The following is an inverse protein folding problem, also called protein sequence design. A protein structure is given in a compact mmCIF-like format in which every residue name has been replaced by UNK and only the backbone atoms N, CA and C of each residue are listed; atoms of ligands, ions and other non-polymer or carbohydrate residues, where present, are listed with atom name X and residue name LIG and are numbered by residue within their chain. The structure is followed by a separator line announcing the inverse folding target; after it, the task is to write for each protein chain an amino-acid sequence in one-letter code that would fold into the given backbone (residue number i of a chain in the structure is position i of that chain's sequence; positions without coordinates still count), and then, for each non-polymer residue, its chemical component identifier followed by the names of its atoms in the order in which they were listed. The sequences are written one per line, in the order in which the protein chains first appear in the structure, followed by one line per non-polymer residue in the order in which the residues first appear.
data_IF_713304007211
#
_entry.id   IF_713304007211
#
_cell.length_a   1.000
_cell.length_b   1.000
_cell.length_c   1.000
_cell.angle_alpha   90.00
_cell.angle_beta   90.00
_cell.angle_gamma   90.00
#
_symmetry.space_group_name_H-M   'P 1'
#
loop_
_entity.id
_entity.type
_entity.pdbx_description
1 polymer ?
#
# COMPACT_ATOMS: atom_id res chain seq x y z
N UNK A 1 -12.54 -15.79 -1.15
CA UNK A 1 -11.41 -15.09 -0.98
C UNK A 1 -10.89 -14.60 -2.06
N UNK A 2 -11.36 -15.77 -3.52
CA UNK A 2 -11.45 -15.51 -4.84
C UNK A 2 -11.80 -13.33 -5.05
N UNK A 3 -12.94 -13.21 -4.59
CA UNK A 3 -13.21 -12.17 -5.35
C UNK A 3 -12.68 -11.06 -4.58
N UNK A 4 -11.99 -11.42 -2.96
CA UNK A 4 -11.28 -10.35 -2.82
C UNK A 4 -9.57 -9.79 -3.47
N UNK A 5 -8.97 -11.26 -3.95
CA UNK A 5 -8.10 -11.15 -4.98
C UNK A 5 -8.24 -10.75 -6.27
N UNK A 6 -9.53 -10.83 -6.69
CA UNK A 6 -9.93 -10.42 -7.88
C UNK A 6 -9.68 -8.68 -7.47
N UNK A 7 -10.70 -8.03 -6.80
CA UNK A 7 -10.93 -6.91 -6.41
C UNK A 7 -9.76 -6.00 -5.80
N UNK A 8 -8.36 -6.80 -5.67
CA UNK A 8 -7.00 -6.61 -5.02
C UNK A 8 -6.06 -6.54 -6.80
N UNK A 9 -6.35 -7.20 -7.42
CA UNK A 9 -5.97 -7.08 -8.54
C UNK A 9 -6.27 -6.05 -9.96
N UNK A 10 -7.91 -5.81 -9.51
CA UNK A 10 -8.29 -4.78 -10.44
C UNK A 10 -7.84 -3.53 -9.79
N UNK A 11 -7.38 -3.30 -8.46
CA UNK A 11 -7.00 -2.09 -8.58
C UNK A 11 -5.67 -1.77 -8.76
N UNK A 12 -4.91 -2.58 -8.21
CA UNK A 12 -3.68 -3.17 -8.73
C UNK A 12 -3.55 -2.36 -10.29
N UNK A 13 -4.35 -3.07 -11.30
CA UNK A 13 -4.29 -2.94 -12.48
C UNK A 13 -4.91 -1.31 -12.93
N UNK A 14 -5.55 -0.62 -12.18
CA UNK A 14 -6.43 0.24 -12.45
C UNK A 14 -5.75 1.19 -11.92
N UNK A 15 -5.01 1.68 -10.72
CA UNK A 15 -4.28 2.60 -10.13
C UNK A 15 -2.92 2.94 -10.71
N UNK A 16 -2.84 3.89 -11.15
CA UNK A 16 -1.93 4.28 -11.55
C UNK A 16 -0.79 5.02 -10.54
N UNK A 17 0.74 4.82 -10.54
CA UNK A 17 1.55 5.66 -9.58
C UNK A 17 1.90 6.83 -10.14
N UNK A 18 2.92 7.32 -9.32
CA UNK A 18 3.50 8.63 -9.88
C UNK A 18 3.11 10.10 -9.50
N UNK A 19 3.26 11.05 -9.72
CA UNK A 19 3.18 12.84 -9.20
C UNK A 19 2.53 13.32 -10.67
N UNK A 20 0.96 12.95 -10.20
CA UNK A 20 0.23 13.99 -11.16
C UNK A 20 -0.59 14.89 -10.22
N UNK A 21 -0.76 15.88 -9.95
CA UNK A 21 -1.93 16.81 -9.25
C UNK A 21 -2.99 16.53 -9.50
N UNK A 22 -4.30 15.92 -8.35
CA UNK A 22 -5.05 16.02 -8.90
C UNK A 22 -6.41 16.53 -7.70
N UNK A 23 -7.07 17.30 -7.49
CA UNK A 23 -7.57 18.14 -6.52
C UNK A 23 -8.23 16.70 -5.93
N UNK A 24 -9.32 15.70 -6.81
CA UNK A 24 -9.79 14.38 -6.40
C UNK A 24 -8.94 13.83 -5.36
N UNK A 25 -7.91 13.28 -6.15
CA UNK A 25 -6.85 12.08 -5.75
C UNK A 25 -6.03 13.14 -4.13
N UNK A 26 -5.29 14.10 -4.51
CA UNK A 26 -5.15 14.93 -3.66
C UNK A 26 -5.64 15.43 -2.27
N UNK A 27 -7.17 15.04 -2.33
CA UNK A 27 -8.49 15.37 -0.96
C UNK A 27 -8.62 14.33 -0.30
N UNK A 28 -8.47 13.25 -0.84
CA UNK A 28 -9.15 11.97 -0.65
C UNK A 28 -9.30 11.36 0.81
N UNK A 29 -7.83 11.66 1.07
CA UNK A 29 -8.38 11.76 2.76
C UNK A 29 -9.05 12.68 3.67
N UNK A 30 -10.19 12.96 3.05
CA UNK A 30 -10.28 14.42 3.97
C UNK A 30 -11.95 13.49 3.45
N UNK A 31 -12.26 12.80 2.70
CA UNK A 31 -13.44 12.52 2.39
C UNK A 31 -13.74 11.24 3.14
N UNK A 32 -15.49 11.62 3.90
CA UNK A 32 -15.85 10.91 4.34
C UNK A 32 -15.87 9.14 3.64
N UNK A 33 -15.86 7.99 3.98
CA UNK A 33 -15.41 6.52 3.68
C UNK A 33 -16.18 6.12 2.79
N UNK A 34 -17.87 6.65 3.48
CA UNK A 34 -19.14 6.55 2.42
C UNK A 34 -19.26 7.22 1.26
N UNK A 35 -18.21 8.17 1.40
CA UNK A 35 -18.97 8.78 0.31
C UNK A 35 -17.62 8.83 -0.80
N UNK A 36 -16.66 8.43 -0.95
CA UNK A 36 -15.69 8.04 -1.64
C UNK A 36 -16.09 7.52 -3.60
N UNK A 37 -15.55 8.65 -3.89
CA UNK A 37 -16.62 8.59 -5.22
C UNK A 37 -15.16 7.49 -6.15
N UNK A 38 -15.76 6.19 -6.35
CA UNK A 38 -14.68 4.94 -6.74
C UNK A 38 -14.69 5.29 -8.40
N UNK A 39 -15.45 5.18 -8.67
CA UNK A 39 -15.96 5.49 -10.25
C UNK A 39 -14.94 6.92 -10.86
N UNK A 40 -15.21 8.23 -10.25
CA UNK A 40 -14.60 9.15 -11.03
C UNK A 40 -12.94 9.19 -10.68
N UNK A 41 -12.70 8.30 -9.19
CA UNK A 41 -11.33 8.02 -9.14
C UNK A 41 -10.50 6.92 -10.33
N UNK A 42 -11.40 5.61 -10.73
CA UNK A 42 -10.83 5.08 -11.74
C UNK A 42 -10.92 5.19 -13.34
N UNK A 43 -11.73 6.89 -13.28
CA UNK A 43 -11.46 7.37 -14.57
C UNK A 43 -10.62 8.55 -14.59
N UNK A 44 -10.21 8.93 -13.24
CA UNK A 44 -8.95 9.67 -13.21
C UNK A 44 -7.67 9.30 -13.78
N UNK A 45 -7.49 8.09 -12.99
CA UNK A 45 -6.88 6.55 -13.75
C UNK A 45 -6.48 6.52 -15.34
N UNK A 46 -7.84 6.34 -15.59
CA UNK A 46 -7.71 6.24 -17.01
C UNK A 46 -7.45 7.00 -18.27
N UNK A 47 -7.93 8.16 -17.78
CA UNK A 47 -7.80 9.31 -18.53
C UNK A 47 -5.95 10.11 -18.36
N UNK A 48 -5.13 8.81 -17.47
CA UNK A 48 -3.74 9.69 -17.10
C UNK A 48 -3.99 10.85 -16.62
N UNK A 49 -4.66 11.38 -15.74
CA UNK A 49 -5.19 12.30 -15.15
C UNK A 49 -4.97 13.20 -13.11
N UNK A 50 -4.17 11.92 -12.67
CA UNK A 50 -4.28 11.63 -11.53
C UNK A 50 -3.50 10.54 -11.28
N UNK A 51 -3.00 10.28 -9.92
CA UNK A 51 -2.20 9.18 -9.60
C UNK A 51 -2.65 8.89 -8.53
N UNK A 52 -3.12 7.16 -7.98
CA UNK A 52 -3.25 6.64 -6.54
C UNK A 52 -1.79 7.30 -5.51
N UNK A 53 -2.03 6.86 -4.47
CA UNK A 53 -1.27 6.98 -3.13
C UNK A 53 -1.69 5.46 -2.94
N UNK A 54 -0.71 4.97 -1.93
CA UNK A 54 -1.35 3.75 -1.25
C UNK A 54 -2.63 3.40 -0.58
N UNK A 55 -2.69 4.93 0.05
CA UNK A 55 -3.80 5.22 0.99
C UNK A 55 -5.15 5.04 -0.20
N UNK A 56 -5.33 5.59 -1.13
CA UNK A 56 -6.22 5.89 -1.76
C UNK A 56 -6.14 4.53 -2.47
N UNK A 57 -5.32 3.56 -3.08
CA UNK A 57 -5.73 2.82 -3.51
C UNK A 57 -6.45 1.44 -2.43
N UNK A 58 -6.55 1.62 -1.00
CA UNK A 58 -6.31 0.98 -0.32
C UNK A 58 -7.91 1.77 -0.14
N UNK A 59 -8.34 2.50 0.16
CA UNK A 59 -9.31 3.28 0.26
C UNK A 59 -10.75 2.50 -0.85
N UNK A 60 -10.03 3.03 -2.10
CA UNK A 60 -11.04 2.02 -3.11
C UNK A 60 -11.25 0.82 -2.78
N UNK A 61 -10.14 -0.19 -2.71
CA UNK A 61 -10.33 -1.76 -2.18
C UNK A 61 -11.49 -2.00 -1.12
N UNK A 62 -10.85 -1.21 -0.01
CA UNK A 62 -11.81 -1.42 0.79
C UNK A 62 -13.49 -0.96 0.83
N UNK A 63 -14.07 0.20 0.20
CA UNK A 63 -14.95 0.38 -0.69
C UNK A 63 -15.83 -0.82 -1.30
N UNK A 64 -14.95 -1.07 -2.41
CA UNK A 64 -15.39 -1.94 -3.48
C UNK A 64 -16.35 -3.20 -2.09
N UNK A 65 -15.11 -4.01 -1.15
CA UNK A 65 -15.14 -4.91 -0.67
C UNK A 65 -16.68 -4.57 -0.06
N UNK A 66 -16.81 -3.32 0.76
CA UNK A 66 -17.63 -3.29 1.91
C UNK A 66 -18.98 -3.07 1.39
N UNK A 67 -18.91 -2.46 -0.40
CA UNK A 67 -20.49 -2.38 -0.77
C UNK A 67 -20.67 -4.06 -1.50
N UNK A 68 -19.68 -5.10 -1.53
CA UNK A 68 -20.03 -6.37 -1.90
C UNK A 68 -20.17 -7.09 -0.57
N UNK A 69 -20.40 -6.65 1.03
CA UNK A 69 -20.83 -7.24 1.92
C UNK A 69 -19.51 -7.88 2.61
N UNK A 70 -18.05 -7.04 2.10
CA UNK A 70 -17.21 -7.44 2.86
C UNK A 70 -16.95 -6.58 4.45
N UNK A 71 -16.78 -7.27 5.64
CA UNK A 71 -16.23 -6.69 6.50
C UNK A 71 -14.87 -6.09 5.73
N UNK A 72 -14.42 -4.87 5.42
CA UNK A 72 -13.03 -4.20 5.00
C UNK A 72 -12.66 -2.90 5.36
N UNK A 73 -11.08 -2.94 5.68
CA UNK A 73 -10.73 -1.43 6.61
C UNK A 73 -9.17 -1.49 5.99
N UNK A 74 -9.04 -0.60 6.20
CA UNK A 74 -7.77 0.10 5.61
C UNK A 74 -7.27 0.49 7.24
N UNK A 75 -5.24 -0.29 7.15
CA UNK A 75 -4.91 0.11 8.04
C UNK A 75 -3.25 0.62 7.71
N UNK A 76 -2.96 1.46 8.47
CA UNK A 76 -1.50 2.32 8.08
C UNK A 76 -0.72 2.01 8.72
N UNK A 77 0.66 1.80 8.79
CA UNK A 77 2.19 1.34 9.64
C UNK A 77 3.30 2.19 8.74
N UNK A 78 4.06 2.26 9.54
CA UNK A 78 5.76 2.41 9.24
C UNK A 78 6.23 4.08 10.13
N UNK A 79 6.62 4.89 9.76
CA UNK A 79 7.51 5.65 10.39
C UNK A 79 6.84 6.94 10.29
N UNK A 80 5.71 7.52 11.10
CA UNK A 80 4.93 8.57 11.43
C UNK A 80 5.97 9.46 10.93
N UNK A 81 5.21 10.72 10.19
CA UNK A 81 5.76 12.39 10.25
C UNK A 81 6.71 11.75 8.58
N UNK A 82 7.04 11.03 8.28
CA UNK A 82 7.43 11.20 6.70
C UNK A 82 6.88 9.84 5.63
N UNK A 83 7.91 10.18 4.46
CA UNK A 83 7.37 9.52 3.65
C UNK A 83 7.26 8.01 3.56
N UNK A 84 7.76 7.39 4.07
CA UNK A 84 7.79 5.65 4.70
C UNK A 84 6.74 5.59 5.36
N UNK A 85 5.40 5.35 5.17
CA UNK A 85 4.04 5.28 5.85
C UNK A 85 3.48 4.22 4.44
N UNK A 86 3.30 3.38 4.69
CA UNK A 86 1.95 2.54 4.24
C UNK A 86 0.90 2.18 4.39
N UNK A 87 -0.27 1.67 3.32
CA UNK A 87 -1.78 1.31 3.81
C UNK A 87 -1.89 -0.13 2.89
N UNK A 88 -2.61 -0.48 3.62
CA UNK A 88 -2.83 -1.89 3.27
C UNK A 88 -4.66 -1.94 3.98
N UNK A 89 -4.91 -3.50 3.32
CA UNK A 89 -6.46 -3.80 3.50
C UNK A 89 -6.51 -4.64 4.62
N UNK A 90 -7.21 -5.14 5.20
CA UNK A 90 -7.36 -5.75 6.44
C UNK A 90 -9.17 -6.35 5.73
N UNK A 91 -9.34 -7.43 5.75
CA UNK A 91 -10.35 -8.33 5.69
C UNK A 91 -10.67 -8.93 6.48
N UNK A 92 -11.52 -9.00 7.35
CA UNK A 92 -12.25 -9.73 8.41
C UNK A 92 -13.09 -11.19 7.69
N UNK A 93 -12.35 -11.95 8.34
CA UNK A 93 -13.36 -13.10 8.01
C UNK A 93 -13.16 -14.37 8.86
N UNK A 94 -14.51 -14.62 9.24
CA UNK A 94 -14.66 -16.11 10.95
C UNK A 94 -12.97 -15.51 11.76
N UNK A 95 -13.51 -14.13 12.09
CA UNK A 95 -12.69 -13.51 13.08
C UNK A 95 -11.10 -13.11 12.78
N UNK A 96 -10.87 -13.72 11.70
CA UNK A 96 -9.30 -13.36 11.88
C UNK A 96 -9.28 -12.00 10.64
N UNK A 97 -8.17 -11.00 10.52
CA UNK A 97 -8.04 -9.80 9.79
C UNK A 97 -6.87 -10.34 9.43
N UNK A 98 -7.15 -10.58 7.60
CA UNK A 98 -6.58 -10.88 6.84
C UNK A 98 -5.92 -9.34 5.77
N UNK A 99 -4.48 -9.63 5.51
CA UNK A 99 -4.03 -8.49 4.90
C UNK A 99 -3.95 -9.06 3.21
N UNK A 100 -4.15 -7.29 2.71
CA UNK A 100 -4.11 -7.61 1.27
C UNK A 100 -3.86 -6.24 0.94
N UNK A 101 -2.83 -6.26 -0.07
CA UNK A 101 -2.26 -4.97 -0.37
C UNK A 101 -2.38 -4.62 -2.00
N UNK A 102 -3.49 -3.31 -2.50
CA UNK A 102 -3.71 -3.21 -3.66
C UNK A 102 -2.91 -2.42 -4.40
N UNK A 103 -1.92 -1.51 -3.50
CA UNK A 103 -1.19 -0.49 -4.07
C UNK A 103 0.08 -1.77 -4.64
N UNK A 104 0.83 -2.40 -4.15
CA UNK A 104 1.77 -3.47 -4.04
C UNK A 104 1.39 -5.00 -4.70
N UNK A 105 0.34 -5.38 -4.66
CA UNK A 105 -0.41 -6.30 -5.70
C UNK A 105 -0.10 -7.88 -4.50
N UNK A 106 0.14 -7.62 -3.10
CA UNK A 106 0.33 -8.54 -2.44
C UNK A 106 -1.17 -9.36 -1.68
N UNK A 107 -0.81 -10.38 -1.12
CA UNK A 107 -1.20 -10.93 0.57
C UNK A 107 -0.47 -11.45 0.92
N UNK A 108 -0.12 -11.67 2.53
CA UNK A 108 0.90 -12.34 3.62
C UNK A 108 -0.02 -13.90 3.17
N UNK A 109 0.63 -14.66 3.51
CA UNK A 109 0.30 -16.22 3.72
C UNK A 109 1.39 -16.72 4.56
N UNK A 110 1.08 -17.78 5.36
CA UNK A 110 2.28 -18.75 5.50
C UNK A 110 2.75 -19.90 4.84
N UNK A 111 4.07 -20.31 5.32
CA UNK A 111 4.05 -21.38 4.18
C UNK A 111 3.46 -22.33 3.89
N UNK A 112 2.21 -22.48 4.08
CA UNK A 112 1.45 -23.69 3.91
C UNK A 112 0.89 -22.68 2.81
N UNK A 113 0.73 -21.99 2.45
CA UNK A 113 -0.32 -20.89 1.75
C UNK A 113 -1.65 -20.06 2.29
N UNK A 114 -1.74 -20.53 3.97
CA UNK A 114 -2.85 -20.28 3.93
C UNK A 114 -2.43 -18.46 4.40
N UNK A 115 -3.67 -17.56 4.63
CA UNK A 115 -3.93 -16.31 4.39
C UNK A 115 -3.31 -15.93 5.93
N UNK A 116 -2.65 -15.52 6.04
CA UNK A 116 -2.05 -14.79 7.61
C UNK A 116 -3.29 -14.38 8.33
N UNK A 117 -3.80 -14.09 9.29
CA UNK A 117 -4.46 -13.30 10.73
C UNK A 117 -2.89 -12.24 11.10
N UNK A 118 -3.44 -10.96 10.86
CA UNK A 118 -2.88 -9.95 11.16
C UNK A 118 -2.28 -9.89 12.92
N UNK A 119 -3.28 -10.58 13.80
CA UNK A 119 -2.81 -10.66 14.93
C UNK A 119 -1.39 -12.06 15.06
N UNK A 120 -1.86 -12.89 14.55
CA UNK A 120 -1.03 -13.52 14.51
C UNK A 120 0.78 -13.40 14.00
N UNK A 121 0.46 -12.30 12.89
CA UNK A 121 1.60 -12.13 12.69
C UNK A 121 2.25 -11.14 13.24
N UNK A 122 2.01 -10.68 14.35
CA UNK A 122 2.42 -9.47 15.37
C UNK A 122 2.97 -10.65 16.67
N UNK A 123 2.58 -11.87 17.03
CA UNK A 123 3.23 -12.99 17.60
C UNK A 123 4.36 -13.95 16.81
N UNK A 124 4.13 -13.63 16.01
CA UNK A 124 5.16 -14.37 14.97
C UNK A 124 6.29 -13.30 14.99
N UNK A 125 6.54 -12.21 14.72
CA UNK A 125 7.18 -10.98 14.48
C UNK A 125 7.56 -10.89 16.23
N UNK A 126 6.93 -10.93 17.09
CA UNK A 126 7.52 -11.15 18.91
C UNK A 126 8.57 -12.07 18.89
N UNK A 127 8.19 -13.44 18.35
CA UNK A 127 8.89 -14.50 18.87
C UNK A 127 9.86 -14.19 17.52
N UNK A 128 10.27 -13.58 16.55
CA UNK A 128 11.48 -13.60 15.23
C UNK A 128 11.15 -14.70 14.92
N UNK A 129 9.83 -15.32 14.20
CA UNK A 129 9.86 -16.38 13.27
C UNK A 129 9.67 -15.54 12.05
N UNK A 130 10.26 -16.01 10.96
CA UNK A 130 10.21 -15.71 9.74
C UNK A 130 9.49 -16.79 8.48
N UNK A 131 8.16 -17.54 9.09
CA UNK A 131 7.18 -18.11 8.48
C UNK A 131 6.22 -17.64 7.04
N UNK A 132 6.99 -16.53 6.97
CA UNK A 132 5.75 -15.48 5.99
C UNK A 132 5.83 -15.46 4.76
N UNK A 133 5.18 -15.87 4.09
CA UNK A 133 5.38 -15.78 2.49
C UNK A 133 4.41 -14.68 1.95
N UNK A 134 4.75 -14.61 0.69
CA UNK A 134 4.02 -13.70 -0.23
C UNK A 134 3.31 -14.02 -1.47
N UNK A 135 2.15 -14.12 -1.63
CA UNK A 135 1.17 -14.53 -2.45
C UNK A 135 1.24 -12.96 -3.49
N UNK A 136 1.67 -12.72 -4.95
CA UNK A 136 1.67 -11.95 -5.61
C UNK A 136 1.97 -12.42 -7.19
N UNK A 137 0.57 -11.88 -8.23
CA UNK A 137 0.82 -12.29 -8.98
C UNK A 137 1.21 -10.93 -10.11
N UNK A 138 1.60 -11.10 -11.41
CA UNK A 138 1.73 -9.61 -12.38
C UNK A 138 1.04 -8.96 -12.31
N UNK A 139 1.06 -7.83 -12.68
CA UNK A 139 0.07 -6.85 -12.91
C UNK A 139 1.00 -5.57 -13.66
N UNK A 140 0.42 -5.39 -14.29
CA UNK A 140 0.99 -3.84 -15.41
C UNK A 140 0.14 -2.86 -14.57
N UNK A 141 0.84 -1.36 -14.86
CA UNK A 141 0.21 -0.10 -14.62
C UNK A 141 1.46 0.82 -15.13
N UNK A 142 0.51 2.03 -15.12
CA UNK A 142 1.58 3.12 -15.51
C UNK A 142 2.05 3.57 -13.97
N UNK A 143 3.62 4.17 -14.20
CA UNK A 143 3.95 5.36 -13.81
C UNK A 143 3.48 6.50 -14.29
N UNK A 144 3.08 7.42 -13.91
CA UNK A 144 2.65 8.91 -14.75
C UNK A 144 3.24 9.66 -13.66
N UNK A 145 3.83 10.93 -14.34
CA UNK A 145 5.13 11.97 -13.66
C UNK A 145 4.56 13.05 -14.78
N UNK A 146 4.19 14.11 -13.64
CA UNK A 146 4.35 15.34 -13.91
C UNK A 146 5.73 16.33 -14.24
N UNK A 147 6.27 16.50 -15.47
CA UNK A 147 7.71 17.57 -15.46
C UNK A 147 8.00 18.59 -14.80
N UNK A 148 7.03 19.08 -14.65
CA UNK A 148 6.67 20.61 -14.10
C UNK A 148 6.37 20.08 -12.34
N UNK A 149 6.55 18.87 -12.09
CA UNK A 149 6.50 18.81 -10.59
C UNK A 149 7.47 18.49 -10.01
N UNK A 150 8.28 18.18 -10.68
CA UNK A 150 9.83 17.42 -10.71
C UNK A 150 10.62 18.29 -10.19
N UNK A 151 11.23 18.59 -9.26
CA UNK A 151 12.03 19.62 -9.17
C UNK A 151 13.66 18.43 -9.58
N UNK A 152 14.65 19.41 -9.95
CA UNK A 152 15.78 18.80 -10.44
C UNK A 152 16.26 18.32 -9.39
N UNK A 153 16.52 18.48 -7.86
CA UNK A 153 16.86 17.59 -6.43
C UNK A 153 16.05 16.54 -6.47
N UNK A 154 15.00 15.54 -7.03
CA UNK A 154 13.99 14.77 -6.91
C UNK A 154 14.78 14.24 -8.10
N UNK A 155 15.20 14.26 -9.45
CA UNK A 155 15.51 14.05 -10.51
C UNK A 155 17.26 13.27 -10.42
N UNK A 156 17.83 13.98 -9.65
CA UNK A 156 19.43 13.90 -9.19
C UNK A 156 19.16 13.31 -7.99
N UNK A 157 18.05 13.35 -7.37
CA UNK A 157 18.22 11.56 -5.97
C UNK A 157 18.02 10.31 -6.59
N UNK A 158 17.51 10.71 -7.39
CA UNK A 158 17.35 8.59 -8.25
C UNK A 158 18.89 8.73 -8.65
N UNK A 159 19.51 7.58 -7.83
CA UNK A 159 21.00 7.28 -7.77
C UNK A 159 21.30 6.87 -9.16
N UNK A 160 22.61 6.43 -9.37
CA UNK A 160 23.09 6.11 -10.79
C UNK A 160 22.53 4.86 -11.56
N UNK A 161 22.39 3.86 -10.98
CA UNK A 161 21.64 3.15 -10.63
C UNK A 161 19.99 3.15 -11.64
N UNK A 162 19.57 4.51 -11.83
CA UNK A 162 18.47 5.32 -11.99
C UNK A 162 17.98 5.88 -13.54
N UNK A 163 19.50 6.67 -13.80
CA UNK A 163 20.04 7.81 -14.82
C UNK A 163 19.16 6.96 -16.02
N UNK A 164 19.19 5.73 -16.39
CA UNK A 164 18.81 5.20 -17.44
C UNK A 164 16.73 4.45 -17.24
N UNK A 165 16.32 4.83 -16.38
CA UNK A 165 15.16 4.27 -15.96
C UNK A 165 14.57 5.41 -16.46
N UNK A 166 14.57 6.71 -16.92
CA UNK A 166 13.43 7.61 -17.71
C UNK A 166 14.11 7.45 -19.38
N UNK A 167 14.75 6.66 -20.10
CA UNK A 167 14.85 6.38 -21.09
C UNK A 167 14.28 5.85 -22.02
N UNK A 168 13.10 5.47 -21.68
CA UNK A 168 11.87 5.01 -21.92
C UNK A 168 10.75 5.42 -21.52
N UNK A 169 10.16 6.78 -21.44
CA UNK A 169 9.31 7.38 -21.06
C UNK A 169 8.29 7.81 -22.26
N UNK A 170 7.21 7.31 -22.09
CA UNK A 170 5.81 8.00 -23.26
C UNK A 170 5.56 9.20 -22.92
N UNK A 171 5.71 10.04 -23.64
CA UNK A 171 4.92 11.44 -23.57
C UNK A 171 3.25 11.25 -23.93
N UNK A 172 2.46 11.77 -22.86
CA UNK A 172 1.06 11.88 -22.67
C UNK A 172 0.48 13.23 -23.06
N UNK A 173 1.38 14.27 -23.05
CA UNK A 173 1.52 15.70 -23.48
C UNK A 173 2.58 16.14 -23.07
N UNK A 174 2.69 17.86 -23.08
CA UNK A 174 4.09 18.46 -23.33
C UNK A 174 4.53 18.38 -21.45
N UNK A 175 3.68 18.06 -20.98
CA UNK A 175 3.84 18.24 -19.09
C UNK A 175 4.11 16.95 -18.49
N UNK A 176 3.58 15.62 -18.73
CA UNK A 176 3.35 14.57 -18.48
C UNK A 176 3.47 13.48 -19.62
N UNK A 177 4.75 12.67 -19.11
CA UNK A 177 4.93 11.10 -19.43
C UNK A 177 4.99 10.21 -18.33
N UNK A 178 4.59 9.25 -18.89
CA UNK A 178 4.52 7.96 -18.41
C UNK A 178 5.50 6.65 -18.95
N UNK A 179 5.37 5.61 -18.32
CA UNK A 179 6.21 4.54 -18.19
C UNK A 179 5.25 2.80 -17.48
N UNK A 180 5.10 2.15 -18.90
CA UNK A 180 4.52 0.85 -18.35
C UNK A 180 5.96 0.17 -17.54
N UNK A 181 4.93 -0.22 -15.93
CA UNK A 181 5.51 -1.14 -14.80
C UNK A 181 4.91 -2.55 -14.58
N UNK A 182 5.94 -3.40 -13.61
CA UNK A 182 5.38 -4.39 -13.53
C UNK A 182 5.09 -4.24 -11.73
N UNK A 183 4.07 -4.63 -11.49
CA UNK A 183 3.64 -4.07 -9.68
C UNK A 183 3.79 -5.69 -9.82
N UNK A 184 4.57 -6.20 -8.69
CA UNK A 184 4.51 -7.11 -7.88
C UNK A 184 5.22 -7.05 -6.17
N UNK A 185 5.42 -7.87 -5.46
CA UNK A 185 6.16 -7.63 -3.99
C UNK A 185 7.59 -7.84 -5.03
N UNK A 186 8.13 -9.06 -5.24
CA UNK A 186 9.64 -8.64 -5.69
C UNK A 186 10.01 -7.56 -6.50
N UNK A 187 9.12 -7.04 -7.96
CA UNK A 187 9.54 -5.94 -8.25
C UNK A 187 9.40 -4.42 -7.55
N UNK A 188 8.61 -4.57 -6.21
CA UNK A 188 8.92 -3.46 -5.73
C UNK A 188 10.30 -3.82 -4.83
N UNK A 189 10.91 -4.86 -3.93
CA UNK A 189 11.74 -5.24 -3.29
C UNK A 189 12.93 -4.72 -4.57
N UNK A 190 13.34 -5.19 -5.45
CA UNK A 190 14.35 -5.63 -6.28
C UNK A 190 14.17 -4.03 -7.25
N UNK A 191 13.30 -3.21 -7.21
CA UNK A 191 13.72 -1.94 -8.10
C UNK A 191 14.36 -0.84 -7.38
N UNK A 192 15.98 -0.34 -7.19
CA UNK A 192 16.34 0.63 -6.12
C UNK A 192 15.18 1.92 -6.74
N UNK A 193 15.09 1.77 -7.73
CA UNK A 193 14.66 3.46 -8.33
C UNK A 193 13.45 3.77 -7.65
N UNK A 194 12.33 2.42 -7.52
CA UNK A 194 10.94 3.05 -7.17
C UNK A 194 10.46 1.98 -6.33
N UNK A 195 11.25 1.20 -5.21
CA UNK A 195 11.35 0.51 -4.36
C UNK A 195 11.07 1.51 -3.12
N UNK A 196 9.33 1.35 -3.03
CA UNK A 196 9.33 1.46 -1.20
C UNK A 196 9.75 0.59 -0.44
N UNK A 197 9.41 -0.98 -0.51
CA UNK A 197 9.72 -1.67 0.34
C UNK A 197 11.58 -1.85 0.54
N UNK A 198 11.93 -1.76 -0.26
CA UNK A 198 13.65 -1.92 0.30
C UNK A 198 14.04 -0.35 0.95
N UNK A 199 13.34 0.44 0.42
CA UNK A 199 13.90 1.97 1.27
C UNK A 199 12.97 1.60 2.78
N UNK A 200 12.07 1.46 2.93
CA UNK A 200 11.44 1.03 3.73
C UNK A 200 11.78 0.43 4.87
N UNK A 201 12.76 -1.24 4.73
CA UNK A 201 12.67 -2.25 5.13
C UNK A 201 14.85 -1.34 5.94
N UNK A 202 15.40 -0.92 4.67
CA UNK A 202 16.57 -0.37 5.05
C UNK A 202 16.42 0.50 6.77
N UNK A 203 15.29 1.49 6.47
CA UNK A 203 15.22 2.51 7.29
C UNK A 203 14.63 1.67 8.48
N UNK A 204 14.30 0.64 8.71
CA UNK A 204 13.31 -0.32 9.84
C UNK A 204 14.61 -1.13 10.63
N UNK A 205 15.85 -1.60 9.23
CA UNK A 205 16.84 -1.96 10.08
C UNK A 205 18.15 -1.05 10.55
N UNK A 206 17.73 0.35 9.99
CA UNK A 206 18.82 1.32 10.72
C UNK A 206 18.18 2.05 12.42
N UNK A 207 16.88 1.58 12.16
CA UNK A 207 16.05 2.38 13.94
C UNK A 207 15.45 1.53 14.26
N UNK A 208 15.28 -0.32 14.22
CA UNK A 208 14.38 -1.15 14.73
C UNK A 208 15.48 -2.29 14.94
N UNK A 209 15.16 -3.33 15.50
CA UNK A 209 15.25 -4.73 15.16
C UNK A 209 14.92 -5.10 14.25
N UNK A 210 14.19 -5.32 13.38
CA UNK A 210 13.11 -5.85 12.62
C UNK A 210 13.70 -4.67 11.31
N UNK A 211 13.69 -5.88 10.22
CA UNK A 211 14.53 -5.63 8.48
C UNK A 211 13.85 -6.66 7.66
N UNK A 212 12.00 -6.52 8.15
CA UNK A 212 10.98 -7.12 6.89
C UNK A 212 10.18 -6.10 6.69
N UNK A 213 9.76 -6.06 5.78
CA UNK A 213 8.04 -5.36 5.79
C UNK A 213 6.89 -5.24 6.36
N UNK A 214 6.63 -6.80 6.39
CA UNK A 214 5.38 -7.38 7.43
C UNK A 214 6.03 -7.00 8.69
N UNK A 215 7.02 -7.42 9.02
CA UNK A 215 7.72 -6.75 10.77
C UNK A 215 7.29 -5.34 11.04
N UNK A 216 7.60 -4.56 9.72
CA UNK A 216 7.29 -2.86 10.26
C UNK A 216 5.40 -2.44 10.10
N UNK A 217 4.56 -3.62 10.27
CA UNK A 217 3.46 -3.54 10.46
C UNK A 217 3.06 -3.84 11.78
N UNK A 218 3.79 -3.77 12.87
CA UNK A 218 3.61 -3.51 14.30
C UNK A 218 3.99 -2.12 14.41
N UNK A 219 4.11 -1.23 13.73
CA UNK A 219 4.40 0.22 13.52
C UNK A 219 3.11 1.13 13.55
N UNK A 220 2.05 0.71 13.99
CA UNK A 220 0.67 1.25 13.69
C UNK A 220 0.88 2.92 13.59
N UNK A 221 0.64 3.72 12.73
CA UNK A 221 0.50 5.34 12.97
C UNK A 221 -0.90 5.91 12.78
N UNK A 222 -1.99 5.44 12.67
CA UNK A 222 -3.12 5.81 12.61
C UNK A 222 -4.43 5.04 12.75
N UNK A 223 -5.53 5.28 13.33
CA UNK A 223 -6.81 4.75 13.59
C UNK A 223 -7.41 3.67 12.22
N UNK A 224 -7.76 2.68 12.39
CA UNK A 224 -8.20 1.95 11.01
C UNK A 224 -9.53 2.64 10.57
N UNK A 225 -9.84 2.90 9.43
CA UNK A 225 -10.97 3.34 8.63
C UNK A 225 -11.59 2.31 7.92
N UNK A 226 -12.84 2.12 6.97
CA UNK A 226 -12.94 1.34 6.58
C UNK A 226 -14.90 0.98 7.12
N UNK A 227 -15.18 -0.23 6.91
CA UNK A 227 -16.53 -0.82 7.21
C UNK A 227 -17.21 -0.60 8.91
N UNK A 228 -18.33 -0.80 8.88
CA UNK A 228 -19.15 -0.59 10.63
C UNK A 228 -18.14 -1.49 11.16
N UNK A 229 -17.46 -0.71 12.60
CA UNK A 229 -16.81 -1.47 13.62
C UNK A 229 -15.54 -1.04 13.13
N UNK A 230 -15.39 -0.47 12.45
CA UNK A 230 -13.91 0.05 12.15
C UNK A 230 -13.06 -0.02 13.82
N UNK A 231 -13.96 0.69 14.30
CA UNK A 231 -13.27 1.37 15.92
C UNK A 231 -13.00 -0.17 16.49
N UNK A 232 -13.78 -0.73 16.60
CA UNK A 232 -13.52 -2.11 17.25
C UNK A 232 -12.36 -2.50 16.74
N UNK A 233 -12.36 -2.93 15.79
CA UNK A 233 -10.83 -3.78 14.94
C UNK A 233 -9.68 -2.86 15.57
N UNK A 234 -9.72 -1.45 15.29
CA UNK A 234 -8.65 -0.22 16.04
C UNK A 234 -8.47 -1.16 17.27
N UNK A 235 -9.33 -0.92 17.94
CA UNK A 235 -8.85 -1.42 20.00
C UNK A 235 -8.26 -2.77 19.73
N UNK A 236 -8.75 -3.63 19.11
CA UNK A 236 -8.55 -5.07 18.96
C UNK A 236 -6.76 -5.04 18.60
N UNK A 237 -6.45 -4.31 17.76
CA UNK A 237 -5.19 -4.21 17.14
C UNK A 237 -4.30 -3.68 17.81
N UNK A 238 -4.62 -2.17 18.59
CA UNK A 238 -3.86 -1.68 19.55
C UNK A 238 -3.68 -2.03 20.74
N UNK A 239 -4.58 -3.33 21.48
CA UNK A 239 -4.36 -3.67 22.41
C UNK A 239 -3.70 -5.19 22.68
N UNK A 240 -3.39 -5.71 20.82
CA UNK A 240 -2.53 -6.75 20.60
C UNK A 240 -1.56 -6.32 20.52
N UNK A 241 -1.13 -5.26 20.32
CA UNK A 241 0.21 -4.38 20.01
C UNK A 241 0.79 -4.38 21.39
N UNK A 242 0.01 -3.50 22.50
CA UNK A 242 0.53 -3.15 24.00
C UNK A 242 0.89 -4.72 23.91
N UNK A 243 -0.22 -5.73 24.15
CA UNK A 243 0.02 -6.56 25.01
C UNK A 243 1.29 -7.63 24.61
N UNK A 244 1.61 -7.21 23.82
CA UNK A 244 2.72 -8.67 22.97
C UNK A 244 4.00 -7.13 23.18
N UNK A 245 3.86 -5.78 24.04
CA UNK A 245 4.89 -5.03 23.88
C UNK A 245 5.70 -3.94 23.04
N UNK A 246 4.72 -3.87 21.57
CA UNK A 246 5.05 -3.10 20.51
C UNK A 246 4.37 -1.23 21.13
N UNK A 247 5.55 -0.80 21.12
CA UNK A 247 5.03 0.55 21.47
C UNK A 247 4.63 1.61 20.26
N UNK A 248 3.81 2.45 21.24
CA UNK A 248 3.47 3.31 20.36
C UNK A 248 4.68 4.72 19.78
N UNK A 249 4.83 4.41 18.59
CA UNK A 249 5.78 5.30 18.12
C UNK A 249 4.99 6.11 17.67
N UNK A 250 4.80 7.31 18.30
CA UNK A 250 4.08 8.43 18.42
C UNK A 250 5.30 8.94 17.25
#
# INVERSE_FOLDING_TARGET
MEFVNEVMHFVSANSDEGNVNHPLCDTFYRMPFDQLPIEDFLKIFEEDCGTATCGLAAGIMAKILVENGFEAYTYNFGFANTELTHVVVLVKKKGKLLVFDPFINYSLANQDSSLIDLIELFKQVKKQEDDIIYSSNRVTHDLIVNLNLMDSTQLNSVGEACKGWFNNLTAVNDSIVKKRLIRTYDSNVTNPCSSFILRFENQLAAKTQFTKLHQGMTMKINQVWGAEGSQRVDSLINSSLLHLGFGYHK
#
